data_IF_049496403881
#
_entry.id   IF_049496403881
#
_cell.length_a   1.000
_cell.length_b   1.000
_cell.length_c   1.000
_cell.angle_alpha   90.00
_cell.angle_beta   90.00
_cell.angle_gamma   90.00
#
_symmetry.space_group_name_H-M   'P 1'
#
loop_
_entity.id
_entity.type
_entity.pdbx_description
1 polymer ?
#
# COMPACT_ATOMS: atom_id res chain seq x y z
N UNK A 1 -3.20 11.20 -14.45
CA UNK A 1 -2.96 10.92 -12.97
C UNK A 1 -3.78 11.42 -12.16
N UNK A 2 -4.75 10.43 -11.00
CA UNK A 2 -6.07 11.01 -10.18
C UNK A 2 -5.31 10.97 -8.55
N UNK A 3 -5.61 11.78 -8.03
CA UNK A 3 -5.09 11.89 -6.18
C UNK A 3 -7.01 11.99 -5.82
N UNK A 4 -7.09 11.67 -4.78
CA UNK A 4 -8.45 11.84 -3.75
C UNK A 4 -8.25 13.30 -3.27
N UNK A 5 -6.84 13.38 -2.60
CA UNK A 5 -6.42 14.49 -1.59
C UNK A 5 -7.17 15.88 -1.99
N UNK A 6 -7.22 16.64 -0.26
CA UNK A 6 -7.34 17.78 -0.62
C UNK A 6 -6.76 18.88 -0.02
N UNK A 7 -5.86 17.65 1.10
CA UNK A 7 -4.94 18.25 1.96
C UNK A 7 -3.42 19.06 1.10
N UNK A 8 -3.22 20.86 1.07
CA UNK A 8 -2.58 21.24 0.67
C UNK A 8 -0.48 20.60 0.55
N UNK A 9 -0.72 19.84 1.70
CA UNK A 9 0.84 18.91 1.62
C UNK A 9 0.99 18.01 0.20
N UNK A 10 -0.52 17.07 0.35
CA UNK A 10 -0.78 16.37 -0.50
C UNK A 10 -0.92 16.45 -1.82
N UNK A 11 -1.41 17.62 -1.76
CA UNK A 11 -1.79 18.30 -3.62
C UNK A 11 -0.47 18.85 -3.63
N UNK A 12 1.01 19.36 -3.12
CA UNK A 12 2.21 19.46 -3.70
C UNK A 12 2.89 18.30 -3.70
N UNK A 13 2.69 17.32 -3.02
CA UNK A 13 3.27 15.81 -3.35
C UNK A 13 3.32 15.24 -4.56
N UNK A 14 1.85 14.99 -4.93
CA UNK A 14 1.02 15.02 -5.64
C UNK A 14 1.33 16.04 -7.22
N UNK A 15 1.66 16.92 -7.30
CA UNK A 15 2.19 17.68 -8.15
C UNK A 15 3.69 17.81 -8.45
N UNK A 16 4.53 17.46 -7.59
CA UNK A 16 5.67 16.93 -7.66
C UNK A 16 5.78 15.71 -8.54
N UNK A 17 5.23 14.81 -8.17
CA UNK A 17 4.83 13.25 -8.76
C UNK A 17 4.68 13.64 -10.09
N UNK A 18 3.63 14.55 -10.59
CA UNK A 18 3.14 14.68 -11.67
C UNK A 18 4.14 15.52 -13.21
N UNK A 19 4.77 16.11 -12.33
CA UNK A 19 6.36 16.92 -13.00
C UNK A 19 7.06 15.89 -13.43
N UNK A 20 7.30 15.01 -12.38
CA UNK A 20 8.04 13.80 -12.30
C UNK A 20 8.13 12.85 -13.45
N UNK A 21 6.67 12.65 -13.60
CA UNK A 21 6.19 11.41 -14.64
C UNK A 21 5.80 12.16 -16.12
N UNK A 22 6.05 13.60 -16.23
CA UNK A 22 6.02 13.98 -17.32
C UNK A 22 5.22 13.00 -18.19
N UNK A 23 4.52 12.94 -18.78
CA UNK A 23 3.82 11.61 -19.65
C UNK A 23 3.53 12.05 -21.37
N UNK A 24 3.09 12.95 -20.92
CA UNK A 24 2.78 14.38 -21.84
C UNK A 24 3.73 14.82 -23.02
N UNK A 25 4.72 14.68 -22.81
CA UNK A 25 5.90 14.04 -24.05
C UNK A 25 6.59 12.98 -24.28
N UNK A 26 6.13 11.89 -23.94
CA UNK A 26 6.33 10.58 -24.50
C UNK A 26 5.50 9.64 -24.80
N UNK A 27 5.20 9.87 -26.22
CA UNK A 27 4.36 8.37 -27.03
C UNK A 27 2.89 8.06 -26.95
N UNK A 28 1.98 8.04 -28.00
CA UNK A 28 0.60 8.49 -27.86
C UNK A 28 0.38 6.84 -27.34
N UNK A 29 0.91 6.05 -27.55
CA UNK A 29 0.71 4.80 -26.94
C UNK A 29 2.06 4.48 -25.66
N UNK A 30 1.79 3.47 -24.39
CA UNK A 30 2.49 3.14 -23.75
C UNK A 30 2.67 1.34 -24.40
N UNK A 31 4.25 1.20 -24.62
CA UNK A 31 4.55 -0.27 -24.60
C UNK A 31 3.82 -1.17 -23.42
N UNK A 32 3.07 -2.02 -23.32
CA UNK A 32 3.20 -2.82 -22.08
C UNK A 32 3.65 -4.02 -22.56
N UNK A 33 4.49 -4.81 -21.69
CA UNK A 33 5.23 -6.03 -21.83
C UNK A 33 3.95 -6.94 -21.24
N UNK A 34 3.29 -7.67 -22.31
CA UNK A 34 2.51 -8.54 -21.58
C UNK A 34 3.30 -10.08 -21.05
N UNK A 35 4.20 -10.23 -22.49
CA UNK A 35 5.34 -11.63 -21.62
C UNK A 35 6.29 -11.08 -22.54
N UNK A 36 7.23 -12.01 -22.46
CA UNK A 36 8.74 -11.58 -23.10
C UNK A 36 9.27 -11.27 -24.69
N UNK A 37 7.74 -11.91 -25.58
CA UNK A 37 7.91 -11.91 -26.83
C UNK A 37 6.65 -10.78 -27.16
N UNK A 38 5.86 -10.26 -26.55
CA UNK A 38 4.55 -9.27 -27.01
C UNK A 38 4.63 -8.28 -26.57
N UNK A 39 4.64 -7.44 -27.36
CA UNK A 39 4.54 -5.92 -26.49
C UNK A 39 2.87 -5.70 -27.20
N UNK A 40 1.96 -5.39 -26.10
CA UNK A 40 1.08 -4.58 -26.04
C UNK A 40 0.84 -3.41 -26.27
N UNK A 41 0.52 -2.35 -27.12
CA UNK A 41 0.06 -1.31 -26.89
C UNK A 41 -0.81 -0.51 -26.98
N UNK A 42 -1.17 0.26 -25.60
CA UNK A 42 -2.38 0.35 -25.17
C UNK A 42 -2.57 1.61 -25.48
N UNK A 43 -3.13 2.76 -25.95
CA UNK A 43 -3.59 3.95 -25.90
C UNK A 43 -3.59 4.62 -24.57
N UNK A 44 -2.50 5.92 -24.62
CA UNK A 44 -2.06 6.61 -23.41
C UNK A 44 -3.51 6.96 -22.32
N UNK A 45 -4.49 7.23 -23.61
CA UNK A 45 -5.90 7.66 -23.08
C UNK A 45 -6.57 6.60 -22.21
N UNK A 46 -6.37 5.31 -22.30
CA UNK A 46 -6.98 4.12 -21.52
C UNK A 46 -6.36 3.77 -20.27
N UNK A 47 -5.16 4.31 -20.30
CA UNK A 47 -4.09 4.65 -19.18
C UNK A 47 -4.26 5.08 -17.99
N UNK A 48 -4.63 5.30 -16.73
CA UNK A 48 -4.96 5.94 -15.89
C UNK A 48 -3.89 5.29 -14.54
N UNK A 49 -3.22 6.56 -14.05
CA UNK A 49 -2.41 6.44 -12.49
C UNK A 49 -3.07 7.07 -11.49
N UNK A 50 -3.39 6.55 -10.42
CA UNK A 50 -3.82 6.70 -9.64
C UNK A 50 -3.05 6.50 -8.68
N UNK A 51 -2.89 7.71 -7.55
CA UNK A 51 -1.45 8.08 -6.53
C UNK A 51 -1.91 8.60 -5.27
N UNK A 52 -1.67 7.98 -4.60
CA UNK A 52 -2.00 8.67 -2.84
C UNK A 52 -0.18 8.55 -2.30
N UNK A 53 -0.07 9.92 -2.20
CA UNK A 53 1.42 10.26 -2.01
C UNK A 53 1.31 10.13 -0.35
N UNK A 54 0.81 9.99 0.46
CA UNK A 54 0.65 9.86 2.09
C UNK A 54 -0.15 9.41 2.27
N UNK A 55 0.08 7.61 2.23
CA UNK A 55 -1.22 6.98 3.67
C UNK A 55 -0.91 7.10 4.76
N UNK A 56 -1.78 6.84 5.91
CA UNK A 56 -1.43 7.16 7.24
C UNK A 56 -1.13 8.40 7.50
N UNK A 57 -1.48 9.65 7.23
CA UNK A 57 -1.54 10.87 7.27
C UNK A 57 -1.21 11.39 8.79
N UNK A 58 -2.33 10.25 10.15
CA UNK A 58 -2.65 10.71 11.49
C UNK A 58 -1.02 10.25 11.65
N UNK A 59 -0.68 8.84 11.46
CA UNK A 59 0.72 8.67 11.62
C UNK A 59 1.74 8.94 11.86
N UNK A 60 1.49 10.08 10.27
CA UNK A 60 2.79 10.49 9.88
C UNK A 60 3.06 12.48 10.95
N UNK A 61 1.98 12.59 11.43
CA UNK A 61 1.83 13.80 12.11
C UNK A 61 2.26 13.41 13.85
N UNK A 62 2.22 11.82 13.80
CA UNK A 62 2.50 11.24 15.48
C UNK A 62 3.75 10.47 15.07
N UNK A 63 4.57 11.47 14.17
CA UNK A 63 6.02 10.46 13.63
C UNK A 63 6.70 9.35 13.74
N UNK A 64 5.06 8.58 13.29
CA UNK A 64 5.46 7.10 13.42
C UNK A 64 5.37 6.39 12.15
N UNK A 65 6.78 6.99 11.56
CA UNK A 65 7.25 6.72 10.08
C UNK A 65 7.13 5.51 9.48
N UNK A 66 7.36 4.29 10.25
CA UNK A 66 7.23 3.00 9.94
C UNK A 66 5.63 2.25 9.29
N UNK A 67 4.53 3.41 9.47
CA UNK A 67 3.57 3.31 8.71
C UNK A 67 2.90 3.68 7.54
N UNK A 68 3.86 4.91 7.13
CA UNK A 68 3.87 5.78 6.40
C UNK A 68 3.94 5.29 4.65
N UNK A 69 3.32 5.37 3.96
CA UNK A 69 3.26 4.36 2.45
C UNK A 69 2.68 5.59 1.52
N UNK A 70 3.14 5.70 0.13
CA UNK A 70 2.74 5.99 -0.89
C UNK A 70 2.05 4.84 -1.49
N UNK A 71 1.31 5.08 -2.29
CA UNK A 71 0.47 3.75 -3.34
C UNK A 71 -0.03 4.72 -4.65
N UNK A 72 -0.01 3.46 -5.72
CA UNK A 72 0.57 3.77 -6.55
C UNK A 72 -0.79 2.59 -7.09
N UNK A 73 -1.65 2.84 -8.37
CA UNK A 73 -2.87 2.06 -9.11
C UNK A 73 -2.24 2.34 -10.12
N UNK A 74 -2.41 1.75 -11.29
CA UNK A 74 -2.36 1.98 -12.81
C UNK A 74 -3.20 1.31 -13.19
N UNK A 75 -4.35 1.74 -13.97
CA UNK A 75 -6.10 1.10 -14.59
C UNK A 75 -5.49 1.29 -16.23
N UNK A 76 -5.41 0.34 -16.76
CA UNK A 76 -5.73 0.13 -18.47
C UNK A 76 -6.96 -0.04 -19.06
N UNK A 77 -7.63 0.33 -19.68
CA UNK A 77 -8.93 -0.09 -19.94
C UNK A 77 -10.36 0.33 -19.21
N UNK A 78 -10.05 1.21 -18.51
CA UNK A 78 -10.46 1.17 -16.62
C UNK A 78 -10.38 -0.75 -15.54
N UNK A 79 -9.35 -1.19 -15.88
CA UNK A 79 -9.09 -2.36 -14.90
C UNK A 79 -7.52 -2.47 -14.06
N UNK A 80 -7.79 -2.38 -12.74
CA UNK A 80 -6.41 -2.40 -12.61
C UNK A 80 -5.21 -3.47 -12.52
N UNK A 81 -4.41 -2.97 -12.83
CA UNK A 81 -3.62 -4.09 -13.64
C UNK A 81 -2.11 -4.29 -13.17
N UNK A 82 -1.57 -2.57 -12.63
CA UNK A 82 -0.38 -2.58 -11.79
C UNK A 82 -0.80 -1.90 -10.45
N UNK A 83 -0.11 -2.48 -8.86
CA UNK A 83 -0.10 -1.92 -7.84
C UNK A 83 1.30 -1.95 -6.77
N UNK A 84 1.40 -0.87 -6.30
CA UNK A 84 2.67 -0.41 -5.89
C UNK A 84 2.40 -0.05 -4.53
N UNK A 85 3.40 -0.18 -3.48
CA UNK A 85 3.24 0.37 -2.39
C UNK A 85 4.70 0.84 -1.95
N UNK A 86 4.76 1.59 -1.02
CA UNK A 86 6.13 2.08 -1.40
C UNK A 86 6.33 2.83 0.29
N UNK A 87 6.99 2.35 0.96
CA UNK A 87 7.48 3.13 2.64
C UNK A 87 8.69 3.46 2.27
N UNK A 88 9.00 4.56 2.27
CA UNK A 88 9.95 5.99 1.72
C UNK A 88 10.66 5.42 3.21
N UNK A 89 9.94 5.42 4.31
CA UNK A 89 10.92 5.47 5.86
C UNK A 89 11.30 4.65 6.03
N UNK A 90 11.00 3.09 5.37
CA UNK A 90 11.64 2.13 5.50
C UNK A 90 12.27 1.49 4.27
N UNK A 91 12.49 1.97 3.56
CA UNK A 91 12.63 1.67 2.30
C UNK A 91 12.10 0.16 1.86
N UNK A 92 11.06 0.04 1.73
CA UNK A 92 10.27 -1.01 1.61
C UNK A 92 9.55 -0.12 -0.06
N UNK A 93 9.56 -1.47 -0.67
CA UNK A 93 8.76 -1.15 -2.39
C UNK A 93 7.91 -2.67 -2.51
N UNK A 94 6.84 -3.04 -2.38
CA UNK A 94 6.11 -3.91 -2.82
C UNK A 94 5.40 -3.38 -3.78
N UNK A 95 5.24 -4.13 -5.26
CA UNK A 95 4.25 -4.13 -6.44
C UNK A 95 3.70 -5.86 -6.73
N UNK A 96 2.71 -5.22 -7.22
CA UNK A 96 2.48 -6.32 -8.29
C UNK A 96 2.16 -6.11 -9.52
N UNK A 97 1.95 -6.90 -10.93
CA UNK A 97 1.28 -6.74 -11.86
C UNK A 97 0.33 -8.17 -12.46
N UNK A 98 -0.67 -7.85 -13.14
CA UNK A 98 -1.61 -8.91 -13.30
C UNK A 98 -0.77 -9.51 -13.94
N UNK A 99 -0.85 -10.52 -14.40
CA UNK A 99 0.03 -11.42 -15.76
C UNK A 99 1.11 -11.71 -15.65
N UNK A 100 2.17 -10.75 -15.14
CA UNK A 100 3.19 -10.80 -15.25
C UNK A 100 4.17 -11.73 -13.99
N UNK A 101 3.94 -10.48 -13.39
CA UNK A 101 4.87 -10.99 -11.46
C UNK A 101 5.06 -10.12 -10.26
N UNK A 102 5.04 -9.95 -9.38
CA UNK A 102 5.20 -9.56 -7.97
C UNK A 102 6.25 -9.12 -7.07
N UNK A 103 6.71 -8.18 -6.22
CA UNK A 103 8.03 -8.58 -5.67
C UNK A 103 8.14 -9.34 -4.86
N UNK A 104 8.94 -10.14 -4.49
CA UNK A 104 9.21 -11.58 -4.02
C UNK A 104 9.81 -10.09 -2.68
N UNK A 105 8.80 -9.88 -1.61
CA UNK A 105 9.08 -9.88 -0.37
C UNK A 105 9.17 -11.48 0.31
N UNK A 106 10.61 -11.28 0.43
CA UNK A 106 11.77 -12.80 1.54
C UNK A 106 10.70 -12.54 2.66
N UNK A 107 9.47 -13.79 3.03
CA UNK A 107 9.22 -13.39 4.23
C UNK A 107 10.59 -13.85 4.58
N UNK A 108 10.60 -13.78 6.14
CA UNK A 108 11.95 -15.06 6.80
C UNK A 108 11.56 -15.94 6.72
N UNK A 109 12.25 -17.06 5.81
CA UNK A 109 11.96 -18.08 6.02
C UNK A 109 11.95 -19.45 7.27
N UNK A 110 12.37 -18.11 8.72
CA UNK A 110 11.43 -19.06 9.81
C UNK A 110 10.44 -18.41 10.11
N UNK A 111 9.89 -17.61 9.82
CA UNK A 111 8.73 -17.48 10.00
C UNK A 111 7.56 -18.73 9.21
N UNK A 112 8.12 -19.53 8.58
CA UNK A 112 6.99 -20.49 7.98
C UNK A 112 7.30 -22.19 8.87
N UNK A 113 8.73 -21.86 9.24
CA UNK A 113 9.03 -23.24 9.75
C UNK A 113 8.52 -23.08 11.14
N UNK A 114 7.96 -22.11 11.72
CA UNK A 114 6.60 -22.35 12.87
C UNK A 114 5.20 -22.47 12.82
N UNK A 115 4.94 -23.79 12.43
CA UNK A 115 3.62 -23.72 12.45
C UNK A 115 3.11 -23.90 14.17
N UNK A 116 3.88 -23.53 14.60
CA UNK A 116 3.71 -22.70 16.30
C UNK A 116 2.51 -22.38 16.21
N UNK A 117 1.25 -22.87 16.28
CA UNK A 117 -0.21 -22.13 17.11
C UNK A 117 0.70 -21.62 17.42
N UNK A 118 0.78 -20.07 17.55
CA UNK A 118 0.96 -19.29 19.00
C UNK A 118 0.30 -19.53 20.28
N UNK A 119 0.76 -20.33 21.13
CA UNK A 119 -0.82 -20.76 22.20
C UNK A 119 -1.36 -19.88 23.27
N UNK A 120 -1.16 -18.71 22.19
CA UNK A 120 -1.79 -17.31 22.77
C UNK A 120 -2.34 -16.27 21.29
N UNK A 121 -3.66 -16.23 21.90
CA UNK A 121 -4.65 -15.65 20.38
C UNK A 121 -3.67 -13.64 20.04
N UNK A 122 -3.58 -14.08 18.77
CA UNK A 122 -3.19 -13.01 18.55
C UNK A 122 -3.81 -11.82 17.57
N UNK A 123 -3.94 -10.51 17.83
CA UNK A 123 -5.29 -9.98 17.94
C UNK A 123 -4.61 -8.41 17.00
N UNK A 124 -5.31 -8.40 16.25
CA UNK A 124 -5.07 -6.67 15.23
C UNK A 124 -5.79 -5.92 15.80
N UNK A 125 -4.96 -4.98 16.28
CA UNK A 125 -6.61 -3.37 16.79
C UNK A 125 -5.57 -2.28 15.79
N UNK A 126 -7.06 -1.64 15.73
CA UNK A 126 -6.28 -0.25 14.91
C UNK A 126 -6.30 0.50 16.55
N UNK A 127 -4.84 1.52 16.29
CA UNK A 127 -4.38 2.33 16.72
C UNK A 127 -4.97 3.53 17.20
N UNK A 128 -5.97 4.16 15.80
CA UNK A 128 -6.40 5.13 15.87
C UNK A 128 -7.50 5.09 16.41
N UNK A 129 -8.40 4.16 15.84
CA UNK A 129 -9.97 3.86 16.19
C UNK A 129 -9.96 2.50 16.64
N UNK A 130 -9.40 2.33 18.48
CA UNK A 130 -9.28 0.90 19.13
C UNK A 130 -10.87 0.80 19.73
N UNK A 131 -11.49 2.23 20.01
CA UNK A 131 -12.31 2.70 20.98
C UNK A 131 -12.52 1.94 22.08
N UNK A 132 -13.46 1.31 22.43
CA UNK A 132 -13.71 0.32 24.16
C UNK A 132 -13.01 -0.87 24.04
N UNK A 133 -12.48 -1.56 22.81
CA UNK A 133 -12.16 -2.50 22.56
C UNK A 133 -11.45 -3.48 22.96
N UNK A 134 -10.38 -2.42 23.79
CA UNK A 134 -9.49 -3.18 25.09
C UNK A 134 -10.37 -3.61 26.29
N UNK A 135 -11.59 -2.78 26.79
CA UNK A 135 -12.19 -3.48 27.89
C UNK A 135 -13.49 -4.21 27.47
N UNK A 136 -13.62 -4.96 25.72
CA UNK A 136 -14.08 -5.46 25.42
C UNK A 136 -13.61 -6.83 25.53
N UNK A 137 -11.81 -6.88 24.87
CA UNK A 137 -10.92 -7.64 25.23
C UNK A 137 -10.79 -8.60 26.51
N UNK A 138 -10.44 -7.96 27.56
CA UNK A 138 -10.69 -8.41 29.33
C UNK A 138 -11.78 -8.82 29.66
N UNK A 139 -12.71 -8.50 29.38
CA UNK A 139 -13.78 -9.22 29.34
C UNK A 139 -14.01 -10.60 28.84
N UNK A 140 -13.68 -10.37 27.45
CA UNK A 140 -14.15 -11.68 26.64
C UNK A 140 -12.38 -13.10 27.08
N UNK A 141 -11.33 -12.34 27.20
CA UNK A 141 -10.14 -13.26 27.33
C UNK A 141 -9.58 -13.77 29.10
N UNK A 142 -10.29 -13.13 30.15
CA UNK A 142 -9.76 -12.69 31.44
C UNK A 142 -8.63 -12.89 31.78
N UNK A 143 -8.26 -14.22 32.13
CA UNK A 143 -6.93 -14.21 32.56
C UNK A 143 -6.26 -15.09 31.23
N UNK A 144 -6.92 -15.41 30.04
CA UNK A 144 -6.20 -16.04 29.15
C UNK A 144 -5.26 -15.12 28.06
N UNK A 145 -3.87 -15.46 28.06
CA UNK A 145 -3.15 -14.53 27.67
C UNK A 145 -3.46 -14.47 26.12
N UNK A 146 -3.29 -13.47 25.62
CA UNK A 146 -3.52 -12.73 24.42
C UNK A 146 -2.63 -11.84 24.05
N UNK A 147 -1.94 -11.50 22.66
CA UNK A 147 -1.31 -10.18 22.13
C UNK A 147 -1.82 -9.69 21.33
N UNK A 148 -1.48 -8.25 21.53
CA UNK A 148 -2.19 -7.03 20.37
C UNK A 148 -1.25 -7.11 19.77
N UNK A 149 -1.42 -6.60 18.35
CA UNK A 149 -0.86 -6.07 17.19
C UNK A 149 -1.47 -4.86 16.90
N UNK A 150 -0.52 -3.64 16.72
CA UNK A 150 -1.37 -2.32 16.58
C UNK A 150 -1.01 -2.77 15.16
N UNK A 151 -2.57 -2.02 14.28
CA UNK A 151 -2.50 -1.63 12.64
C UNK A 151 -2.50 -0.19 12.82
N UNK A 152 -2.34 0.56 12.15
CA UNK A 152 -2.54 1.83 11.69
C UNK A 152 -3.45 2.10 10.85
N UNK A 153 -4.34 3.05 11.43
CA UNK A 153 -5.52 3.82 11.05
C UNK A 153 -6.20 3.34 9.43
N UNK A 154 -6.92 3.11 8.82
CA UNK A 154 -7.86 3.28 7.45
C UNK A 154 -8.62 4.80 7.81
N UNK A 155 -8.18 5.69 7.52
CA UNK A 155 -9.28 6.66 7.23
C UNK A 155 -10.37 6.77 8.88
#
# INVERSE_FOLDING_TARGET
IVSEEKDPLDKKAFQLIKEEFNVENQLPNIPIIKDDENLMKVPLSSVAVWVDPLDATKEFTENLLQYVMVMLCITIEKKPTIGILYAPFTDKLIWGWVGVDRSHIKRDENSLLETHKPNIDEIILSRSHAGDTHEILKKIYHDKQYRIIPAAGSG
#
